data_IF_279348659518
#
_entry.id   IF_279348659518
#
_cell.length_a   1.000
_cell.length_b   1.000
_cell.length_c   1.000
_cell.angle_alpha   90.00
_cell.angle_beta   90.00
_cell.angle_gamma   90.00
#
_symmetry.space_group_name_H-M   'P 1'
#
loop_
_entity.id
_entity.type
_entity.pdbx_description
1 polymer ?
#
# COMPACT_ATOMS: atom_id res chain seq x y z
N UNK A 1 -7.95 -16.43 -44.69
CA UNK A 1 -8.29 -14.89 -43.85
C UNK A 1 -8.38 -15.94 -41.98
N UNK A 2 -7.56 -15.66 -42.05
CA UNK A 2 -7.14 -15.64 -40.33
C UNK A 2 -7.57 -14.34 -39.45
N UNK A 3 -8.52 -14.81 -38.83
CA UNK A 3 -9.03 -13.75 -37.62
C UNK A 3 -8.06 -13.48 -36.60
N UNK A 4 -7.52 -12.58 -36.34
CA UNK A 4 -7.09 -12.42 -35.30
C UNK A 4 -7.42 -12.40 -33.86
N UNK A 5 -7.26 -13.07 -32.98
CA UNK A 5 -7.22 -12.71 -31.69
C UNK A 5 -6.76 -11.69 -31.16
N UNK A 6 -6.94 -10.53 -31.43
CA UNK A 6 -6.14 -9.77 -30.37
C UNK A 6 -6.55 -9.66 -29.24
N UNK A 7 -5.82 -10.70 -27.90
CA UNK A 7 -5.94 -10.44 -26.82
C UNK A 7 -6.19 -8.86 -26.10
N UNK A 8 -7.60 -8.13 -25.89
CA UNK A 8 -7.30 -6.80 -25.52
C UNK A 8 -6.34 -6.40 -24.86
N UNK A 9 -5.01 -5.57 -24.66
CA UNK A 9 -5.12 -4.71 -23.48
C UNK A 9 -5.88 -3.96 -22.64
N UNK A 10 -6.05 -4.19 -21.50
CA UNK A 10 -7.09 -3.27 -20.66
C UNK A 10 -6.12 -2.06 -21.28
N UNK A 11 -7.26 -1.05 -21.43
CA UNK A 11 -6.27 0.68 -21.26
C UNK A 11 -6.19 0.54 -19.98
N UNK A 12 -4.87 1.79 -19.67
CA UNK A 12 -4.61 1.86 -18.28
C UNK A 12 -5.77 3.09 -17.77
N UNK A 13 -6.24 2.74 -16.81
CA UNK A 13 -7.25 3.28 -16.10
C UNK A 13 -6.99 3.95 -14.77
N UNK A 14 -7.19 5.46 -14.42
CA UNK A 14 -7.03 5.55 -12.93
C UNK A 14 -7.26 4.72 -11.92
N UNK A 15 -8.55 3.52 -12.39
CA UNK A 15 -8.91 2.40 -11.49
C UNK A 15 -7.28 1.41 -11.24
N UNK A 16 -6.53 1.43 -12.22
CA UNK A 16 -5.02 0.44 -12.19
C UNK A 16 -4.38 1.10 -10.78
N UNK A 17 -4.24 2.45 -10.94
CA UNK A 17 -3.75 3.25 -9.71
C UNK A 17 -3.97 2.54 -8.43
N UNK A 18 -5.23 2.61 -7.93
CA UNK A 18 -6.00 2.47 -6.66
C UNK A 18 -5.13 1.08 -7.08
N UNK A 19 -5.64 0.08 -7.47
CA UNK A 19 -5.43 -1.72 -8.00
C UNK A 19 -3.77 -1.78 -7.76
N UNK A 20 -2.77 -1.08 -7.64
CA UNK A 20 -1.82 -1.36 -7.58
C UNK A 20 -1.30 -0.54 -6.01
N UNK A 21 -1.70 0.09 -5.69
CA UNK A 21 -1.25 0.58 -4.15
C UNK A 21 -2.52 -0.66 -3.56
N UNK A 22 -3.28 -0.68 -3.61
CA UNK A 22 -4.03 -1.59 -3.24
C UNK A 22 -3.38 -3.03 -2.44
N UNK A 23 -2.91 -3.86 -3.80
CA UNK A 23 -2.42 -5.39 -4.27
C UNK A 23 -1.20 -5.32 -3.59
N UNK A 24 0.17 -4.15 -4.46
CA UNK A 24 1.21 -4.33 -4.20
C UNK A 24 1.82 -3.63 -2.99
N UNK A 25 1.14 -2.21 -2.81
CA UNK A 25 1.79 -1.52 -1.75
C UNK A 25 2.36 -0.24 -2.35
N UNK A 26 2.52 -0.28 -3.80
CA UNK A 26 3.60 0.29 -4.93
C UNK A 26 2.94 1.48 -6.02
N UNK A 27 3.32 2.14 -6.21
CA UNK A 27 3.14 2.88 -7.14
C UNK A 27 4.20 3.33 -8.24
N UNK A 28 3.71 2.73 -9.91
CA UNK A 28 5.05 2.16 -10.32
C UNK A 28 6.40 2.00 -10.18
N UNK A 29 6.20 0.90 -9.37
CA UNK A 29 6.88 -0.24 -8.35
C UNK A 29 7.81 1.14 -6.97
N UNK A 30 7.65 2.19 -6.53
CA UNK A 30 7.82 3.24 -5.59
C UNK A 30 7.30 2.75 -4.48
N UNK A 31 7.88 2.54 -3.16
CA UNK A 31 6.92 2.79 -2.21
C UNK A 31 7.92 2.98 -0.64
N UNK A 32 7.55 3.06 0.16
CA UNK A 32 8.71 3.54 1.82
C UNK A 32 9.74 2.73 1.70
N UNK A 33 10.38 1.85 1.05
CA UNK A 33 12.08 1.47 0.78
C UNK A 33 12.73 2.12 -0.34
N UNK A 34 12.07 2.70 -1.24
CA UNK A 34 12.81 3.77 -2.50
C UNK A 34 13.61 4.62 -2.11
N UNK A 35 14.59 4.82 -2.41
CA UNK A 35 15.73 5.83 -2.19
C UNK A 35 15.02 7.01 -3.28
N UNK A 36 15.73 8.63 -3.04
CA UNK A 36 15.43 9.70 -3.68
C UNK A 36 15.20 9.52 -4.93
N UNK A 37 16.61 8.84 -5.68
CA UNK A 37 16.79 8.82 -6.71
C UNK A 37 16.33 7.73 -7.77
N UNK A 38 15.72 6.95 -7.14
CA UNK A 38 14.50 5.59 -7.81
C UNK A 38 13.62 6.98 -7.89
N UNK A 39 12.85 7.34 -6.99
CA UNK A 39 11.74 8.45 -6.78
C UNK A 39 11.80 9.25 -8.19
N UNK A 40 12.94 9.83 -8.18
CA UNK A 40 13.19 11.38 -9.14
C UNK A 40 13.16 10.75 -10.53
N UNK A 41 13.48 9.50 -10.73
CA UNK A 41 13.78 9.16 -11.92
C UNK A 41 12.58 8.45 -12.49
N UNK A 42 11.82 8.35 -11.38
CA UNK A 42 10.41 7.74 -12.01
C UNK A 42 9.50 8.58 -11.99
N UNK A 43 9.16 9.99 -11.00
CA UNK A 43 8.25 10.55 -11.37
C UNK A 43 8.91 12.06 -11.24
N UNK A 44 10.44 12.55 -11.36
CA UNK A 44 10.46 13.68 -11.87
C UNK A 44 11.09 13.81 -10.63
N UNK A 45 11.42 15.37 -10.75
CA UNK A 45 12.05 16.18 -9.76
C UNK A 45 10.87 16.96 -9.47
N UNK A 46 10.88 16.93 -7.93
CA UNK A 46 9.58 17.93 -7.45
C UNK A 46 9.94 18.96 -7.25
N UNK A 47 9.63 19.68 -8.05
CA UNK A 47 9.59 21.58 -7.92
C UNK A 47 9.68 22.12 -6.38
N UNK A 48 8.89 21.45 -5.57
CA UNK A 48 8.50 21.76 -4.22
C UNK A 48 8.82 21.30 -3.19
N UNK A 49 10.43 20.77 -3.18
CA UNK A 49 10.78 20.48 -2.10
C UNK A 49 11.11 20.95 -1.17
N UNK A 50 9.78 20.82 0.30
CA UNK A 50 10.24 21.70 1.41
C UNK A 50 10.92 20.97 2.24
N UNK A 51 12.10 20.98 2.16
CA UNK A 51 13.09 20.13 3.24
C UNK A 51 12.99 18.72 3.45
N UNK A 52 11.84 18.33 3.82
CA UNK A 52 10.95 16.73 4.07
C UNK A 52 10.12 16.06 3.46
N UNK A 53 9.40 17.02 2.19
CA UNK A 53 8.22 16.23 1.54
C UNK A 53 8.86 16.08 0.39
N UNK A 54 8.52 15.44 -0.76
CA UNK A 54 8.17 15.22 -2.19
C UNK A 54 6.86 15.00 -2.09
N UNK A 55 5.99 16.54 -3.42
CA UNK A 55 4.42 16.23 -3.53
C UNK A 55 4.26 15.78 -4.66
N UNK A 56 3.62 14.88 -5.83
CA UNK A 56 3.57 14.62 -7.04
C UNK A 56 2.33 14.56 -7.24
N UNK A 57 1.45 15.09 -6.32
CA UNK A 57 0.50 15.64 -6.15
C UNK A 57 -0.73 14.39 -5.75
N UNK A 58 -0.69 13.53 -6.92
CA UNK A 58 -1.25 12.08 -5.83
C UNK A 58 -0.42 11.03 -5.59
N UNK A 59 0.68 11.11 -5.20
CA UNK A 59 2.01 10.61 -4.33
C UNK A 59 2.55 11.39 -3.66
N UNK A 60 2.34 11.33 -2.45
CA UNK A 60 3.78 12.17 -1.56
C UNK A 60 4.37 11.03 -0.93
N UNK A 61 5.79 11.69 -0.61
CA UNK A 61 7.00 11.04 0.43
C UNK A 61 7.45 11.97 0.97
N UNK A 62 7.55 11.45 2.26
CA UNK A 62 8.27 12.06 3.34
C UNK A 62 9.66 11.65 3.39
N UNK A 63 10.37 12.49 3.59
CA UNK A 63 11.84 12.11 3.68
C UNK A 63 12.60 12.71 4.91
N UNK A 64 13.69 11.68 5.77
CA UNK A 64 14.35 12.32 6.24
C UNK A 64 15.54 11.71 6.04
N UNK A 65 16.62 12.10 7.02
CA UNK A 65 18.39 11.96 6.92
C UNK A 65 18.55 12.62 8.47
N UNK A 66 20.16 12.11 9.17
CA UNK A 66 20.04 12.09 10.51
C UNK A 66 21.30 13.07 10.42
N UNK A 67 22.22 13.41 9.58
CA UNK A 67 22.75 14.56 9.14
C UNK A 67 22.68 15.15 7.42
N UNK A 68 23.36 16.06 7.36
CA UNK A 68 23.11 16.79 6.04
C UNK A 68 24.26 15.73 4.24
N UNK A 69 25.18 14.60 5.45
CA UNK A 69 26.00 13.87 4.66
C UNK A 69 25.33 12.65 4.21
N UNK A 70 24.24 12.61 5.37
CA UNK A 70 24.05 11.26 5.17
C UNK A 70 22.97 10.96 4.28
N UNK A 71 22.49 9.74 3.67
CA UNK A 71 21.71 9.59 2.62
C UNK A 71 19.74 9.54 2.99
N UNK A 72 19.32 10.07 2.24
CA UNK A 72 17.96 10.22 2.14
C UNK A 72 16.96 9.07 2.33
N UNK A 73 16.42 8.67 3.63
CA UNK A 73 15.57 7.62 3.50
C UNK A 73 13.91 7.96 3.66
N UNK A 74 13.17 7.01 3.52
CA UNK A 74 11.91 7.58 2.96
C UNK A 74 11.11 7.33 4.82
N UNK A 75 10.45 8.52 5.03
CA UNK A 75 9.87 8.60 6.31
C UNK A 75 8.21 8.42 6.28
N UNK A 76 7.70 8.33 5.32
CA UNK A 76 6.60 7.87 4.84
C UNK A 76 6.38 8.22 3.15
N UNK A 77 5.44 7.27 2.83
CA UNK A 77 4.62 7.24 1.53
C UNK A 77 3.42 7.00 1.68
N UNK A 78 2.52 7.60 0.94
CA UNK A 78 1.28 7.45 0.30
C UNK A 78 0.64 8.32 -0.44
N UNK A 79 -0.70 7.84 -0.71
CA UNK A 79 -1.52 8.21 -1.93
C UNK A 79 -2.28 9.05 -1.51
N UNK A 80 -2.34 10.47 -1.80
CA UNK A 80 -3.28 11.95 -1.39
C UNK A 80 -4.02 11.77 -2.29
N UNK A 81 -5.28 10.23 -2.40
CA UNK A 81 -6.71 10.65 -2.82
C UNK A 81 -7.32 11.62 -3.04
N UNK A 82 -7.77 11.84 -1.39
CA UNK A 82 -8.39 13.21 -1.04
C UNK A 82 -8.41 14.39 -1.67
N UNK A 83 -7.34 14.47 -2.56
CA UNK A 83 -6.44 15.69 -3.69
C UNK A 83 -7.67 15.48 -4.74
N UNK A 84 -7.64 13.86 -5.61
CA UNK A 84 -8.98 14.21 -6.77
C UNK A 84 -10.14 15.09 -7.39
N UNK A 85 -10.85 15.53 -5.95
CA UNK A 85 -11.53 16.62 -6.63
C UNK A 85 -11.27 17.69 -6.59
N UNK A 86 -9.93 18.46 -6.35
CA UNK A 86 -9.09 19.40 -5.91
C UNK A 86 -8.25 20.04 -7.34
N UNK A 87 -8.09 18.86 -8.12
CA UNK A 87 -7.07 18.55 -9.51
C UNK A 87 -7.64 19.98 -10.30
N UNK A 88 -7.13 21.11 -10.91
CA UNK A 88 -6.95 21.92 -11.83
C UNK A 88 -6.03 21.93 -12.58
N UNK A 89 -6.29 22.41 -13.61
CA UNK A 89 -5.24 22.63 -14.97
C UNK A 89 -4.23 23.75 -14.58
N UNK A 90 -4.08 23.77 -13.21
CA UNK A 90 -3.14 24.34 -12.28
C UNK A 90 -2.47 23.84 -11.11
N UNK A 91 -2.91 22.65 -10.96
CA UNK A 91 -2.29 21.66 -10.04
C UNK A 91 -2.46 20.42 -10.45
N UNK A 92 -1.73 20.22 -11.24
CA UNK A 92 -1.74 18.65 -12.29
C UNK A 92 -1.15 17.95 -11.52
N UNK A 93 -2.05 16.27 -11.53
CA UNK A 93 -1.20 15.06 -11.49
C UNK A 93 -0.41 15.08 -12.26
N UNK A 94 1.03 14.49 -11.57
CA UNK A 94 2.67 14.28 -12.51
C UNK A 94 2.32 13.28 -14.36
N UNK A 95 2.81 13.79 -14.70
CA UNK A 95 2.94 13.34 -16.05
C UNK A 95 3.06 11.93 -15.77
N UNK A 96 4.36 11.30 -15.58
CA UNK A 96 4.62 10.11 -15.07
C UNK A 96 3.54 8.92 -14.85
N UNK A 97 2.58 9.84 -13.77
CA UNK A 97 1.33 8.92 -13.38
C UNK A 97 0.06 8.95 -14.06
N UNK A 98 -0.09 10.01 -15.14
CA UNK A 98 -0.99 10.32 -16.54
C UNK A 98 -0.56 9.56 -17.36
N UNK A 99 0.38 8.91 -17.57
CA UNK A 99 1.39 8.54 -19.01
C UNK A 99 0.90 6.68 -18.61
N UNK A 100 1.14 6.44 -17.38
CA UNK A 100 0.77 4.89 -17.28
C UNK A 100 -0.62 4.39 -16.61
N UNK A 101 -1.14 5.40 -16.32
CA UNK A 101 -2.37 5.27 -15.70
C UNK A 101 -3.74 5.70 -16.18
N UNK A 102 -3.31 6.58 -17.37
CA UNK A 102 -4.34 7.48 -18.46
C UNK A 102 -4.67 8.72 -16.79
N UNK A 103 -5.73 9.71 -17.44
CA UNK A 103 -6.52 10.94 -16.92
C UNK A 103 -7.17 10.66 -15.43
N UNK A 104 -6.52 11.19 -14.59
CA UNK A 104 -7.71 10.83 -12.77
C UNK A 104 -8.91 11.26 -13.24
N UNK A 105 -9.64 10.76 -12.89
CA UNK A 105 -10.90 11.22 -12.43
C UNK A 105 -11.70 12.13 -11.17
N UNK A 106 -12.05 12.97 -10.81
CA UNK A 106 -12.24 13.79 -9.57
C UNK A 106 -12.93 12.75 -8.90
N UNK A 107 -13.78 11.93 -9.37
CA UNK A 107 -14.67 11.31 -8.80
C UNK A 107 -14.63 10.19 -9.56
N UNK A 108 -14.47 8.76 -8.19
CA UNK A 108 -14.72 7.18 -8.89
C UNK A 108 -16.30 6.70 -8.70
N UNK A 109 -16.85 6.35 -9.56
CA UNK A 109 -18.04 5.68 -9.43
C UNK A 109 -17.95 4.01 -8.14
N UNK A 110 -18.60 4.16 -7.62
CA UNK A 110 -18.46 2.52 -6.56
C UNK A 110 -18.94 1.08 -7.39
N UNK A 111 -19.94 1.75 -8.59
CA UNK A 111 -20.11 0.33 -9.23
C UNK A 111 -19.06 -0.40 -9.81
N UNK A 112 -17.94 0.62 -10.92
CA UNK A 112 -17.18 0.34 -11.27
C UNK A 112 -15.85 0.10 -10.34
N UNK A 113 -15.37 0.45 -8.90
CA UNK A 113 -14.91 0.14 -8.20
C UNK A 113 -14.78 -1.14 -7.58
N UNK A 114 -16.30 -1.85 -7.29
CA UNK A 114 -16.43 -2.83 -6.82
C UNK A 114 -16.50 -3.88 -8.00
N UNK A 115 -17.06 -3.68 -9.32
CA UNK A 115 -16.24 -3.99 -10.92
C UNK A 115 -14.87 -4.35 -10.89
N UNK A 116 -14.23 -3.94 -10.47
CA UNK A 116 -13.06 -3.91 -10.51
C UNK A 116 -12.17 -4.68 -9.63
N UNK A 117 -12.93 -4.95 -8.43
CA UNK A 117 -12.50 -6.06 -7.03
C UNK A 117 -11.84 -5.79 -6.48
N UNK A 118 -12.13 -3.81 -6.24
CA UNK A 118 -10.55 -3.20 -5.31
C UNK A 118 -11.58 -2.96 -3.70
N UNK A 119 -12.58 -2.91 -3.83
CA UNK A 119 -13.15 -3.31 -2.78
C UNK A 119 -14.21 -4.32 -3.08
N UNK A 120 -14.09 -4.86 -1.74
CA UNK A 120 -14.85 -6.39 -1.10
C UNK A 120 -16.44 -5.72 -0.70
N UNK A 121 -16.96 -6.81 -1.13
CA UNK A 121 -18.26 -6.41 -0.81
C UNK A 121 -19.12 -6.73 0.91
N UNK A 122 -18.06 -7.19 1.35
CA UNK A 122 -18.02 -7.39 2.49
C UNK A 122 -17.42 -6.14 3.36
N UNK A 123 -18.27 -5.27 4.27
CA UNK A 123 -17.85 -3.67 4.82
C UNK A 123 -16.86 -4.73 6.14
N UNK A 124 -16.07 -4.25 6.21
CA UNK A 124 -14.59 -4.47 7.20
C UNK A 124 -15.35 -3.85 8.54
N UNK A 125 -15.25 -4.51 9.63
CA UNK A 125 -15.91 -3.43 10.65
C UNK A 125 -14.55 -2.71 10.71
N UNK A 126 -15.27 -1.39 11.34
CA UNK A 126 -14.18 -0.20 11.96
C UNK A 126 -12.96 -0.70 12.75
N UNK A 127 -13.23 -1.07 13.29
CA UNK A 127 -12.88 -1.98 14.63
C UNK A 127 -11.79 -2.88 13.93
N UNK A 128 -12.19 -4.13 13.39
CA UNK A 128 -10.84 -5.05 12.87
C UNK A 128 -10.43 -4.02 11.71
N UNK A 129 -10.26 -3.19 11.02
CA UNK A 129 -9.40 -2.32 10.29
C UNK A 129 -8.39 -1.48 11.36
N UNK A 130 -8.94 -1.18 12.65
CA UNK A 130 -8.38 -0.51 13.69
C UNK A 130 -6.90 -1.44 14.35
N UNK A 131 -7.73 -2.56 14.36
CA UNK A 131 -6.87 -3.78 15.05
C UNK A 131 -5.82 -3.71 14.00
N UNK A 132 -6.21 -4.56 12.73
CA UNK A 132 -5.23 -4.78 11.69
C UNK A 132 -4.40 -3.37 11.25
N UNK A 133 -4.60 -2.02 11.01
CA UNK A 133 -3.88 -1.36 11.13
C UNK A 133 -2.76 -1.15 12.51
N UNK A 134 -3.02 -1.30 13.56
CA UNK A 134 -2.02 -1.60 14.94
C UNK A 134 -1.39 -3.18 14.77
N UNK A 135 -1.62 -4.25 14.59
CA UNK A 135 -0.90 -4.66 14.48
C UNK A 135 0.25 -4.42 13.38
N UNK A 136 -0.23 -4.18 12.36
CA UNK A 136 0.80 -3.91 11.04
C UNK A 136 1.73 -3.27 11.59
N UNK A 137 1.26 -2.03 12.29
CA UNK A 137 2.60 -1.07 12.76
C UNK A 137 3.23 -1.76 13.34
N UNK A 138 2.75 -2.36 14.71
CA UNK A 138 3.74 -3.36 15.50
C UNK A 138 4.42 -4.33 14.86
N UNK A 139 4.61 -5.02 13.86
CA UNK A 139 4.54 -5.70 13.16
C UNK A 139 6.14 -4.45 12.43
N UNK A 140 5.47 -3.64 11.47
CA UNK A 140 6.72 -2.60 11.25
C UNK A 140 7.98 -2.46 12.17
N UNK A 141 7.50 -2.50 12.97
CA UNK A 141 8.07 -1.72 14.35
C UNK A 141 9.80 -2.68 15.16
N UNK A 142 8.64 -3.53 14.70
CA UNK A 142 9.65 -4.96 15.83
C UNK A 142 10.53 -5.73 14.31
N UNK A 143 10.46 -5.42 13.43
CA UNK A 143 10.57 -6.25 11.97
C UNK A 143 12.08 -5.75 11.82
N UNK A 144 12.56 -4.76 12.38
CA UNK A 144 14.11 -4.24 12.30
C UNK A 144 14.79 -5.46 13.35
N UNK A 145 14.45 -5.37 14.73
CA UNK A 145 14.67 -6.29 15.55
C UNK A 145 15.15 -7.70 15.60
N UNK A 146 14.76 -8.09 14.05
CA UNK A 146 14.90 -9.83 14.17
C UNK A 146 16.65 -9.83 13.94
N UNK A 147 17.53 -9.65 13.45
CA UNK A 147 18.85 -9.28 13.20
C UNK A 147 19.51 -9.02 14.40
N UNK A 148 18.47 -8.61 15.75
CA UNK A 148 19.61 -8.77 17.11
C UNK A 148 18.90 -10.12 17.88
N UNK A 149 17.61 -10.58 17.44
CA UNK A 149 17.38 -11.52 18.40
C UNK A 149 18.01 -13.49 18.32
N UNK A 150 17.88 -13.64 19.12
CA UNK A 150 19.43 -14.68 19.24
C UNK A 150 18.61 -16.43 19.43
N UNK A 151 17.37 -16.15 19.92
CA UNK A 151 16.15 -17.17 20.42
C UNK A 151 15.92 -17.72 18.74
N UNK A 152 15.89 -19.39 18.46
CA UNK A 152 15.84 -19.32 16.88
C UNK A 152 14.34 -19.69 17.11
N UNK A 153 13.24 -20.21 18.08
CA UNK A 153 12.28 -20.12 18.30
C UNK A 153 11.07 -18.28 18.14
N UNK A 154 12.00 -17.52 18.92
CA UNK A 154 11.20 -16.29 18.53
C UNK A 154 11.38 -15.97 17.23
N UNK A 155 13.04 -16.06 16.49
CA UNK A 155 13.24 -16.11 15.22
C UNK A 155 11.89 -15.97 14.32
N UNK A 156 11.64 -17.49 13.93
CA UNK A 156 10.80 -18.02 13.93
C UNK A 156 9.14 -17.08 14.12
N UNK A 157 8.73 -16.73 15.05
CA UNK A 157 7.56 -16.55 15.85
C UNK A 157 7.65 -15.09 14.86
N UNK A 158 8.32 -14.61 14.61
CA UNK A 158 8.37 -13.25 14.47
C UNK A 158 8.78 -12.92 12.51
N UNK A 159 9.15 -13.95 12.16
CA UNK A 159 9.11 -14.02 10.93
C UNK A 159 7.64 -14.56 10.69
N UNK A 160 6.85 -15.30 11.13
CA UNK A 160 5.48 -15.46 10.83
C UNK A 160 4.65 -14.44 11.15
N UNK A 161 5.04 -13.51 11.92
CA UNK A 161 4.13 -12.20 11.98
C UNK A 161 4.67 -11.33 10.81
N UNK A 162 5.66 -11.01 10.44
CA UNK A 162 5.93 -10.60 9.39
C UNK A 162 5.33 -11.05 7.56
N UNK A 163 5.03 -12.42 8.09
CA UNK A 163 4.25 -12.93 6.96
C UNK A 163 2.81 -12.86 7.06
N UNK A 164 2.45 -12.75 8.13
CA UNK A 164 0.85 -11.83 8.23
C UNK A 164 0.96 -10.22 7.49
N UNK A 165 2.31 -9.66 7.48
CA UNK A 165 1.73 -8.15 7.23
C UNK A 165 1.08 -7.95 6.16
N UNK A 166 1.06 -9.10 4.95
CA UNK A 166 0.24 -8.60 3.58
C UNK A 166 -1.06 -9.22 3.97
N UNK A 167 -1.12 -10.19 4.86
CA UNK A 167 -2.84 -10.74 5.04
C UNK A 167 -3.60 -9.55 6.04
N UNK A 168 -2.81 -8.89 6.44
CA UNK A 168 -4.22 -7.91 7.74
C UNK A 168 -4.99 -7.25 6.89
N UNK A 169 -5.31 -6.86 5.92
CA UNK A 169 -6.06 -5.83 5.40
C UNK A 169 -6.62 -6.61 4.05
N UNK A 170 -6.69 -7.87 3.55
CA UNK A 170 -7.15 -8.71 2.34
C UNK A 170 -8.48 -9.57 3.68
N UNK A 171 -9.54 -9.20 2.43
CA UNK A 171 -10.38 -10.19 3.12
C UNK A 171 -9.87 -11.68 3.14
N UNK A 172 -10.31 -12.49 4.09
CA UNK A 172 -10.12 -13.72 4.14
C UNK A 172 -11.25 -14.39 3.08
N UNK A 173 -10.61 -15.48 2.57
CA UNK A 173 -11.25 -15.71 1.08
C UNK A 173 -12.51 -16.86 1.78
N UNK A 174 -13.41 -17.23 0.90
CA UNK A 174 -14.64 -17.21 1.75
C UNK A 174 -15.04 -18.70 2.50
N UNK A 175 -13.53 -19.25 2.98
CA UNK A 175 -14.07 -20.79 3.67
C UNK A 175 -13.40 -20.53 4.94
N UNK A 176 -14.36 -20.75 5.75
CA UNK A 176 -13.63 -21.02 7.37
C UNK A 176 -13.96 -19.63 8.50
N UNK A 177 -14.83 -19.57 8.80
CA UNK A 177 -15.27 -18.87 9.91
C UNK A 177 -14.80 -20.15 10.82
N UNK A 178 -13.75 -20.15 11.11
CA UNK A 178 -12.76 -20.41 12.39
C UNK A 178 -13.73 -20.03 13.40
N UNK A 179 -14.91 -20.22 14.22
CA UNK A 179 -15.07 -20.53 15.19
C UNK A 179 -14.79 -21.76 16.02
N UNK A 180 -13.60 -21.44 16.91
CA UNK A 180 -13.33 -23.09 17.90
C UNK A 180 -11.89 -22.98 17.25
N UNK A 181 -11.03 -22.59 18.04
CA UNK A 181 -9.83 -23.56 18.78
C UNK A 181 -9.17 -22.91 20.18
N UNK A 182 -9.87 -22.01 20.96
CA UNK A 182 -9.41 -21.32 21.71
C UNK A 182 -10.22 -21.38 22.89
N UNK A 183 -11.15 -22.08 23.21
CA UNK A 183 -11.96 -22.00 24.51
C UNK A 183 -12.23 -23.95 25.36
N UNK A 184 -11.09 -24.24 24.47
CA UNK A 184 -11.13 -25.97 25.35
C UNK A 184 -9.90 -26.45 25.71
N UNK A 185 -9.31 -25.70 26.55
CA UNK A 185 -8.33 -25.90 27.83
C UNK A 185 -8.58 -24.90 28.84
N UNK A 186 -8.99 -25.40 30.08
CA UNK A 186 -8.87 -25.25 31.22
C UNK A 186 -10.65 -25.59 31.80
N UNK A 187 -10.58 -26.33 32.60
CA UNK A 187 -11.10 -27.09 33.38
C UNK A 187 -11.53 -28.66 34.04
N UNK A 188 -10.16 -29.05 34.54
CA UNK A 188 -10.00 -30.00 34.58
C UNK A 188 -8.87 -29.70 35.81
N UNK A 189 -9.28 -29.61 37.11
CA UNK A 189 -8.46 -29.94 38.41
C UNK A 189 -9.28 -29.60 39.39
N UNK A 190 -9.66 -30.77 40.13
CA UNK A 190 -10.07 -30.59 41.99
C UNK A 190 -11.60 -30.31 42.10
#
# INVERSE_FOLDING_TARGET
MPRDKGWGHASASDLDFFADLLITGTVLGLDHTSTLAEVEDTLGHDRRFADLVCDFGLVEFGWWRKRSEDDWAVLYFGAQTHRLPGFTEDEPVEDALVRHYGPFRQWLDLDEVLHAGLCTPRPLDPSDVRLSRRLRNQIHTIQPCLAFVTSPALIEEMRSWVGLKRSLLRPLPRSESVALRLSGRDQQIL
#
